data_IF_648697941309
#
_entry.id   IF_648697941309
#
_cell.length_a   1.000
_cell.length_b   1.000
_cell.length_c   1.000
_cell.angle_alpha   90.00
_cell.angle_beta   90.00
_cell.angle_gamma   90.00
#
_symmetry.space_group_name_H-M   'P 1'
#
loop_
_entity.id
_entity.type
_entity.pdbx_description
1 polymer ?
#
# COMPACT_ATOMS: atom_id res chain seq x y z
N UNK A 1 15.59 2.32 -0.90
CA UNK A 1 15.55 2.69 -2.25
C UNK A 1 14.60 3.99 -2.15
N UNK A 2 14.43 4.87 -3.02
CA UNK A 2 13.35 6.19 -3.00
C UNK A 2 12.51 5.74 -4.23
N UNK A 3 10.95 5.94 -4.46
CA UNK A 3 10.38 5.89 -5.51
C UNK A 3 10.96 6.77 -6.91
N UNK A 4 10.75 6.43 -8.00
CA UNK A 4 10.77 6.84 -9.23
C UNK A 4 9.98 8.06 -9.67
N UNK A 5 10.31 9.33 -10.39
CA UNK A 5 9.38 10.37 -10.71
C UNK A 5 8.83 9.56 -12.02
N UNK A 6 9.50 9.12 -12.78
CA UNK A 6 9.02 8.02 -13.71
C UNK A 6 9.81 6.89 -14.17
N UNK A 7 9.25 5.56 -13.08
CA UNK A 7 9.39 4.13 -13.09
C UNK A 7 9.37 3.25 -14.32
N UNK A 8 9.81 2.72 -14.67
CA UNK A 8 10.11 1.84 -15.88
C UNK A 8 9.14 0.62 -15.55
N UNK A 9 9.20 -0.03 -14.50
CA UNK A 9 8.44 -0.93 -14.13
C UNK A 9 7.42 -0.20 -12.56
N UNK A 10 5.98 -0.36 -13.39
CA UNK A 10 5.18 0.48 -12.71
C UNK A 10 3.64 -0.41 -13.41
N UNK A 11 2.44 0.17 -12.34
CA UNK A 11 1.06 -0.23 -12.78
C UNK A 11 0.39 0.51 -12.29
N UNK A 12 -0.67 0.84 -12.66
CA UNK A 12 -1.76 1.97 -12.48
C UNK A 12 -3.18 1.38 -12.25
N UNK A 13 -4.02 1.63 -11.25
CA UNK A 13 -5.48 1.74 -11.13
C UNK A 13 -6.37 2.21 -10.51
N UNK A 14 -7.07 2.70 -11.01
CA UNK A 14 -8.41 3.46 -10.63
C UNK A 14 -9.02 3.36 -9.55
N UNK A 15 -9.43 4.64 -9.29
CA UNK A 15 -10.83 4.21 -7.86
C UNK A 15 -11.38 5.87 -7.72
N UNK A 16 -12.28 5.41 -6.62
CA UNK A 16 -13.09 6.93 -6.26
C UNK A 16 -12.83 6.46 -4.75
N UNK A 17 -12.59 8.12 -4.56
CA UNK A 17 -12.69 8.24 -2.75
C UNK A 17 -13.76 9.47 -2.67
N UNK A 18 -14.16 10.04 -1.66
CA UNK A 18 -14.23 10.80 -0.99
C UNK A 18 -13.27 11.99 -0.56
N UNK A 19 -13.33 13.57 -1.09
CA UNK A 19 -12.40 14.47 -0.39
C UNK A 19 -12.62 14.55 1.10
N UNK A 20 -11.49 15.12 1.44
CA UNK A 20 -10.75 14.79 3.17
C UNK A 20 -11.06 13.26 3.71
N UNK A 21 -11.34 12.51 3.12
CA UNK A 21 -11.57 11.04 4.23
C UNK A 21 -10.32 10.50 3.98
N UNK A 22 -10.11 10.06 5.06
CA UNK A 22 -9.01 9.59 5.30
C UNK A 22 -9.37 7.83 5.47
N UNK A 23 -8.14 6.96 4.31
CA UNK A 23 -8.41 5.71 3.97
C UNK A 23 -7.27 5.13 4.47
N UNK A 24 -7.01 3.76 5.35
CA UNK A 24 -6.27 2.74 5.38
C UNK A 24 -6.22 2.11 4.22
N UNK A 25 -4.87 1.94 3.90
CA UNK A 25 -4.02 1.41 2.20
C UNK A 25 -3.96 -0.11 3.04
N UNK A 26 -4.46 -0.63 1.97
CA UNK A 26 -3.86 -2.60 2.63
C UNK A 26 -3.72 -3.37 1.48
N UNK A 27 -2.77 -3.44 1.27
CA UNK A 27 -2.50 -4.99 0.21
C UNK A 27 -2.45 -5.80 0.58
N UNK A 28 -2.63 -6.61 -0.16
CA UNK A 28 -2.52 -8.26 -0.20
C UNK A 28 -1.11 -9.11 -0.95
N UNK A 29 -0.52 -9.68 -0.46
CA UNK A 29 0.66 -9.78 -1.24
C UNK A 29 1.31 -11.22 -1.00
N UNK A 30 2.22 -11.62 -1.64
CA UNK A 30 2.70 -12.64 -1.90
C UNK A 30 4.31 -12.30 -2.48
N UNK A 31 5.33 -12.30 -1.76
CA UNK A 31 7.14 -12.31 -2.12
C UNK A 31 7.16 -13.44 -2.10
N UNK A 32 8.08 -13.59 -3.90
CA UNK A 32 8.89 -14.80 -4.11
C UNK A 32 9.74 -15.36 -3.00
N UNK A 33 9.49 -16.87 -2.81
CA UNK A 33 10.36 -17.67 -1.94
C UNK A 33 9.85 -17.45 -0.81
N UNK A 34 8.80 -16.15 -0.43
CA UNK A 34 9.30 -16.49 1.30
C UNK A 34 10.00 -15.23 1.39
N UNK A 35 10.99 -14.38 0.52
CA UNK A 35 11.97 -13.76 1.05
C UNK A 35 11.56 -11.87 1.20
N UNK A 36 12.25 -11.40 2.18
CA UNK A 36 12.79 -10.62 2.73
C UNK A 36 13.13 -9.36 1.34
N UNK A 37 13.57 -9.94 0.96
CA UNK A 37 14.28 -9.22 -0.25
C UNK A 37 13.58 -9.06 -1.44
N UNK A 38 12.13 -9.40 -1.27
CA UNK A 38 11.13 -9.37 -2.47
C UNK A 38 10.16 -9.28 -2.13
N UNK A 39 9.75 -8.64 -0.95
CA UNK A 39 8.83 -7.80 -0.42
C UNK A 39 7.77 -6.81 -0.08
N UNK A 40 8.51 -5.65 -0.60
CA UNK A 40 7.98 -4.36 -0.62
C UNK A 40 7.92 -3.68 -2.25
N UNK A 41 7.30 -2.74 -2.05
CA UNK A 41 6.56 -1.90 -2.80
C UNK A 41 6.51 -0.51 -2.37
N UNK A 42 6.57 0.43 -3.60
CA UNK A 42 6.32 2.31 -3.39
C UNK A 42 4.73 2.04 -4.14
N UNK A 43 4.54 2.97 -3.34
CA UNK A 43 2.62 3.14 -3.59
C UNK A 43 2.70 5.18 -3.88
N UNK A 44 2.06 5.49 -4.66
CA UNK A 44 1.87 6.97 -4.91
C UNK A 44 0.57 6.88 -5.56
N UNK A 45 -0.10 8.42 -5.29
CA UNK A 45 -1.43 8.45 -5.74
C UNK A 45 -1.79 9.69 -6.28
N UNK A 46 -2.31 9.83 -7.28
CA UNK A 46 -2.61 11.01 -8.21
C UNK A 46 -2.59 12.36 -7.44
N UNK A 47 -3.24 12.81 -6.42
CA UNK A 47 -3.44 14.04 -5.89
C UNK A 47 -3.51 13.66 -4.42
N UNK A 48 -2.54 12.59 -3.36
CA UNK A 48 -2.91 12.96 -2.48
C UNK A 48 -1.97 14.25 -1.69
N UNK A 49 -2.52 14.26 -0.35
CA UNK A 49 -2.51 14.76 0.33
C UNK A 49 -2.38 14.86 1.70
N UNK A 50 -0.85 15.22 2.99
CA UNK A 50 -0.60 15.10 4.26
C UNK A 50 -1.91 16.27 4.73
N UNK A 51 -1.64 15.55 6.91
CA UNK A 51 -2.58 16.56 7.07
C UNK A 51 -2.20 18.15 7.03
N UNK A 52 -2.12 19.04 6.23
CA UNK A 52 -1.84 20.20 6.24
C UNK A 52 -2.34 20.83 4.73
N UNK A 53 -3.00 19.63 4.09
CA UNK A 53 -3.48 19.82 2.65
C UNK A 53 -2.60 20.12 1.63
N UNK A 54 -0.91 19.60 2.45
CA UNK A 54 0.32 19.58 1.18
C UNK A 54 0.26 18.51 0.44
N UNK A 55 0.83 18.43 -0.76
CA UNK A 55 1.28 17.67 -2.09
C UNK A 55 2.06 16.04 -0.79
N UNK A 56 1.42 15.25 -0.41
CA UNK A 56 2.45 13.96 -0.48
C UNK A 56 2.15 12.18 -1.27
N UNK A 57 2.83 11.83 -1.71
CA UNK A 57 3.13 10.61 -1.85
C UNK A 57 2.37 10.47 -2.90
N UNK A 58 3.04 11.88 -4.14
CA UNK A 58 2.21 12.05 -5.20
C UNK A 58 3.25 11.19 -6.73
N UNK A 59 1.97 10.72 -7.76
CA UNK A 59 2.25 9.74 -8.88
C UNK A 59 3.53 11.16 -9.47
N UNK A 60 4.59 10.89 -10.00
CA UNK A 60 5.76 12.04 -10.81
C UNK A 60 6.48 12.74 -10.22
N UNK A 61 6.75 12.11 -8.45
CA UNK A 61 7.92 12.88 -7.58
C UNK A 61 8.47 11.04 -7.06
N UNK A 62 9.86 11.52 -6.57
CA UNK A 62 10.38 10.65 -5.60
C UNK A 62 9.87 10.05 -4.07
N UNK A 63 8.60 10.89 -3.74
CA UNK A 63 7.38 10.34 -2.50
C UNK A 63 6.62 9.67 -3.37
N UNK A 64 7.02 8.74 -1.96
CA UNK A 64 5.96 7.83 -1.94
C UNK A 64 5.99 6.84 -0.62
N UNK A 65 4.37 6.45 -0.10
CA UNK A 65 4.24 5.11 0.95
C UNK A 65 4.88 4.03 0.76
N UNK A 66 5.19 3.33 1.60
CA UNK A 66 5.90 1.92 1.00
C UNK A 66 4.82 0.63 1.94
N UNK A 67 4.43 -0.63 1.16
CA UNK A 67 4.06 -1.19 1.60
C UNK A 67 5.34 -2.41 2.10
N UNK A 68 5.55 -2.65 3.02
CA UNK A 68 6.09 -4.45 3.23
C UNK A 68 5.85 -5.45 3.69
N UNK A 69 5.84 -6.46 3.64
CA UNK A 69 5.30 -7.78 3.80
C UNK A 69 5.92 -7.90 5.33
N UNK A 70 6.81 -8.14 5.26
CA UNK A 70 7.47 -8.28 7.00
C UNK A 70 6.98 -7.53 7.57
N UNK A 71 6.33 -7.42 8.26
CA UNK A 71 6.00 -6.07 9.69
C UNK A 71 7.02 -5.72 10.15
N UNK A 72 8.18 -6.71 10.56
CA UNK A 72 9.20 -6.08 11.57
C UNK A 72 10.83 -7.44 10.87
N UNK A 73 11.73 -6.74 11.26
CA UNK A 73 13.24 -7.60 11.27
C UNK A 73 12.77 -9.12 11.82
N UNK A 74 12.67 -10.16 11.15
CA UNK A 74 12.89 -11.87 11.42
C UNK A 74 11.67 -12.20 12.02
N UNK A 75 10.18 -11.32 11.55
CA UNK A 75 9.06 -11.59 11.80
C UNK A 75 8.50 -13.15 10.63
N UNK A 76 9.19 -13.22 9.61
CA UNK A 76 9.37 -14.25 8.80
C UNK A 76 7.97 -13.97 7.98
N UNK A 77 7.95 -14.29 6.83
CA UNK A 77 7.05 -14.43 5.30
C UNK A 77 6.43 -15.90 5.24
N UNK A 78 5.36 -15.76 5.11
CA UNK A 78 4.84 -17.45 4.69
C UNK A 78 3.42 -17.09 3.36
N UNK A 79 3.83 -17.45 2.49
CA UNK A 79 2.28 -17.06 1.65
C UNK A 79 1.59 -16.04 1.15
N UNK A 80 0.39 -15.61 0.91
CA UNK A 80 -0.17 -14.44 1.06
C UNK A 80 -0.42 -14.29 2.84
N UNK A 81 -0.57 -12.08 2.41
CA UNK A 81 -0.66 -11.89 3.58
C UNK A 81 -1.03 -10.58 3.22
N UNK A 82 -1.96 -9.73 4.24
CA UNK A 82 -2.26 -8.51 4.37
C UNK A 82 -1.52 -7.11 5.22
N UNK A 83 -0.63 -6.37 4.56
CA UNK A 83 -0.39 -5.57 4.89
C UNK A 83 -0.63 -4.01 4.77
N UNK A 84 -0.82 -3.00 5.54
CA UNK A 84 -0.83 -1.89 5.83
C UNK A 84 1.10 -0.72 4.97
N UNK A 85 0.76 0.48 5.11
CA UNK A 85 2.09 0.88 5.10
C UNK A 85 2.67 1.55 6.14
N UNK A 86 2.63 0.78 7.33
CA UNK A 86 3.27 0.63 8.48
C UNK A 86 4.22 -0.16 8.39
N UNK A 87 5.32 0.38 9.36
CA UNK A 87 6.02 -1.17 9.82
C UNK A 87 6.78 -1.48 11.29
N UNK A 88 6.19 -2.46 11.91
CA UNK A 88 5.91 -2.76 12.87
C UNK A 88 5.18 -3.85 13.70
N UNK A 89 4.97 -4.80 14.09
CA UNK A 89 4.29 -5.41 14.88
C UNK A 89 2.92 -4.65 15.51
N UNK A 90 1.86 -4.72 14.74
CA UNK A 90 0.49 -4.31 15.34
C UNK A 90 1.04 -2.66 15.04
N UNK A 91 1.61 -1.89 14.31
CA UNK A 91 1.98 -0.81 14.16
C UNK A 91 0.96 -0.26 12.15
N UNK A 92 0.29 0.24 12.86
CA UNK A 92 -0.72 1.39 11.57
C UNK A 92 0.18 1.95 10.82
N UNK A 93 0.37 2.15 9.51
CA UNK A 93 1.07 3.40 9.04
C UNK A 93 0.12 4.76 8.86
N UNK A 94 0.31 5.92 8.59
CA UNK A 94 -0.23 7.12 8.20
C UNK A 94 -1.17 6.26 7.38
N UNK A 95 -2.64 6.79 7.46
CA UNK A 95 -3.71 7.10 6.30
C UNK A 95 -3.30 7.78 5.30
N UNK A 96 -4.14 7.51 3.81
CA UNK A 96 -4.52 8.38 2.80
C UNK A 96 -5.55 9.36 2.81
N UNK A 97 -5.11 10.44 2.44
CA UNK A 97 -6.21 11.56 2.33
C UNK A 97 -6.19 12.15 0.80
N UNK A 98 -7.38 12.38 0.29
CA UNK A 98 -7.21 13.09 -0.65
C UNK A 98 -7.93 14.65 -0.36
N UNK A 99 -7.17 15.34 -1.72
CA UNK A 99 -7.91 16.98 -1.64
C UNK A 99 -9.21 16.75 -2.05
N UNK A 100 -9.74 16.23 -3.65
CA UNK A 100 -10.44 16.18 -4.17
C UNK A 100 -11.31 14.52 -3.88
N UNK A 101 -12.88 15.11 -4.59
CA UNK A 101 -13.09 13.58 -3.98
C UNK A 101 -13.77 13.42 -5.95
N UNK A 102 -14.07 12.18 -5.99
CA UNK A 102 -13.92 11.06 -7.48
C UNK A 102 -13.46 10.37 -7.92
N UNK A 103 -12.65 10.22 -8.78
CA UNK A 103 -11.88 9.44 -9.66
C UNK A 103 -10.17 9.72 -9.07
N UNK A 104 -9.67 9.14 -8.89
CA UNK A 104 -7.87 9.25 -8.23
C UNK A 104 -7.33 7.78 -8.90
N UNK A 105 -6.12 7.89 -8.90
CA UNK A 105 -4.66 6.79 -9.49
C UNK A 105 -4.18 6.48 -8.32
N UNK A 106 -3.91 5.06 -7.98
CA UNK A 106 -3.04 4.85 -7.42
C UNK A 106 -1.79 4.09 -8.28
N UNK A 107 -0.70 4.40 -8.13
CA UNK A 107 0.29 3.65 -8.62
C UNK A 107 1.15 2.48 -8.22
N UNK A 108 1.87 1.42 -8.34
CA UNK A 108 2.30 0.41 -8.01
C UNK A 108 4.24 0.72 -8.53
N UNK A 109 4.63 0.77 -7.64
CA UNK A 109 6.03 1.15 -8.28
C UNK A 109 6.93 -0.17 -7.94
N UNK A 110 8.14 -1.19 -8.46
CA UNK A 110 8.89 -1.93 -8.02
C UNK A 110 9.89 -1.46 -6.67
N UNK A 111 9.97 -1.53 -5.51
CA UNK A 111 10.90 -1.39 -4.58
C UNK A 111 11.78 -1.92 -4.72
N UNK A 112 11.65 -3.81 -4.58
CA UNK A 112 12.31 -5.57 -4.67
C UNK A 112 11.53 -6.00 -5.85
N UNK A 113 12.19 -6.59 -6.28
CA UNK A 113 11.41 -7.47 -6.88
C UNK A 113 10.97 -9.03 -6.75
N UNK A 114 10.06 -9.61 -6.95
CA UNK A 114 8.78 -10.70 -7.10
C UNK A 114 8.05 -10.61 -6.08
N UNK A 115 7.57 -9.39 -5.57
CA UNK A 115 6.28 -9.22 -4.97
C UNK A 115 5.28 -8.98 -5.76
N UNK A 116 3.88 -10.54 -5.81
CA UNK A 116 3.17 -10.16 -6.10
C UNK A 116 1.98 -9.85 -5.49
N UNK A 117 0.78 -9.06 -6.29
CA UNK A 117 -0.13 -8.82 -5.59
C UNK A 117 -1.71 -9.10 -6.14
N UNK A 118 -2.55 -9.30 -4.90
CA UNK A 118 -4.10 -10.20 -5.66
C UNK A 118 -4.93 -9.24 -5.49
N UNK A 119 -5.00 -8.37 -4.21
CA UNK A 119 -6.14 -7.23 -3.73
C UNK A 119 -5.35 -5.85 -3.29
N UNK A 120 -5.74 -4.97 -3.53
CA UNK A 120 -5.62 -3.68 -2.92
C UNK A 120 -6.62 -3.13 -2.69
N UNK A 121 -6.87 -2.62 -1.14
CA UNK A 121 -7.94 -1.78 -0.84
C UNK A 121 -8.14 -0.76 -0.44
N UNK A 122 -8.60 0.78 -0.15
CA UNK A 122 -8.44 2.01 0.33
C UNK A 122 -9.90 1.80 0.97
N UNK A 123 -9.63 1.29 2.56
CA UNK A 123 -10.93 1.77 3.67
C UNK A 123 -10.81 2.90 3.91
N UNK A 124 -12.10 3.16 4.26
CA UNK A 124 -12.31 4.29 5.26
C UNK A 124 -13.34 3.91 6.34
N UNK A 125 -13.83 2.39 6.41
CA UNK A 125 -14.40 2.14 7.23
C UNK A 125 -13.84 0.99 8.04
N UNK A 126 -14.54 -0.28 7.58
CA UNK A 126 -14.38 -1.61 8.26
C UNK A 126 -12.92 -1.89 8.67
N UNK A 127 -12.34 -1.56 7.20
CA UNK A 127 -10.80 -2.12 7.75
C UNK A 127 -10.12 -0.89 7.97
N UNK A 128 -10.53 0.78 8.22
CA UNK A 128 -10.16 1.61 9.09
C UNK A 128 -8.55 1.36 9.43
N UNK A 129 -8.92 0.48 10.71
CA UNK A 129 -8.23 -0.13 12.20
C UNK A 129 -7.79 -1.16 12.35
N UNK A 130 -8.38 -2.28 11.44
CA UNK A 130 -7.63 -3.11 11.52
C UNK A 130 -7.98 -3.96 9.94
N UNK A 131 -6.79 -5.27 10.01
CA UNK A 131 -6.23 -5.49 8.30
C UNK A 131 -7.48 -6.53 7.97
N UNK A 132 -7.91 -6.93 6.91
CA UNK A 132 -8.68 -7.38 6.25
C UNK A 132 -8.70 -9.41 6.92
N UNK A 133 -7.31 -9.79 6.96
CA UNK A 133 -7.26 -10.95 6.94
C UNK A 133 -5.48 -10.38 7.90
N UNK A 134 -4.86 -12.22 8.09
CA UNK A 134 -3.75 -12.28 8.72
C UNK A 134 -2.85 -11.64 8.00
N UNK A 135 -1.46 -10.73 8.79
CA UNK A 135 -0.72 -10.92 7.75
C UNK A 135 0.63 -11.63 6.76
N UNK A 136 0.49 -13.19 7.08
CA UNK A 136 1.02 -14.66 6.64
C UNK A 136 -0.27 -15.47 6.44
N UNK A 137 0.13 -16.56 5.37
CA UNK A 137 -0.72 -17.49 5.34
C UNK A 137 -1.63 -17.45 5.81
N UNK A 138 -2.26 -16.32 4.63
CA UNK A 138 -4.04 -15.63 4.85
C UNK A 138 -4.31 -16.81 3.72
N UNK A 139 -5.98 -16.22 3.60
CA UNK A 139 -7.20 -16.89 3.13
C UNK A 139 -8.14 -15.87 2.44
N UNK A 140 -8.03 -14.73 3.63
CA UNK A 140 -9.07 -14.19 3.43
C UNK A 140 -9.15 -13.26 1.77
N UNK A 141 -9.66 -13.57 1.01
CA UNK A 141 -10.28 -12.63 -0.11
C UNK A 141 -11.43 -12.04 0.15
N UNK A 142 -11.32 -10.08 -0.31
CA UNK A 142 -12.40 -9.63 -0.49
C UNK A 142 -13.31 -9.48 -1.81
N UNK A 143 -14.67 -9.02 -1.43
CA UNK A 143 -15.36 -9.47 -2.74
C UNK A 143 -14.95 -7.92 -3.38
N UNK A 144 -14.83 -8.26 -4.79
CA UNK A 144 -14.99 -6.87 -5.55
C UNK A 144 -15.90 -6.11 -5.92
#
# INVERSE_FOLDING_TARGET
TTASASPADYFELTFQASAHTPYRLWIRGKALGDSYANDSVHVQFSDSVDDTGAPAFRIGTTDSTVVNLEECSGCGLSGWGWQDNGYGVNVLGPEITFGGGGTHRIRIQTREDGLGIDQIVLSAGKYLSASPGKPRADATILPQ
#
